data_IF_479462848068
#
_entry.id   IF_479462848068
#
_cell.length_a   1.000
_cell.length_b   1.000
_cell.length_c   1.000
_cell.angle_alpha   90.00
_cell.angle_beta   90.00
_cell.angle_gamma   90.00
#
_symmetry.space_group_name_H-M   'P 1'
#
loop_
_entity.id
_entity.type
_entity.pdbx_description
1 polymer ?
#
# COMPACT_ATOMS: atom_id res chain seq x y z
N UNK A 1 18.18 1.08 13.88
CA UNK A 1 16.74 1.81 15.13
C UNK A 1 15.67 2.71 14.06
N UNK A 2 14.74 2.42 14.17
CA UNK A 2 13.98 3.33 13.19
C UNK A 2 14.53 4.54 12.67
N UNK A 3 15.13 5.43 13.11
CA UNK A 3 15.90 6.43 12.55
C UNK A 3 16.91 6.22 11.51
N UNK A 4 17.35 5.51 11.74
CA UNK A 4 18.27 4.50 10.78
C UNK A 4 17.31 4.00 9.26
N UNK A 5 16.17 3.66 9.33
CA UNK A 5 15.51 3.03 8.17
C UNK A 5 14.53 4.17 7.60
N UNK A 6 14.21 5.25 8.38
CA UNK A 6 13.82 6.40 8.36
C UNK A 6 14.97 7.33 6.70
N UNK A 7 16.15 7.29 7.70
CA UNK A 7 16.97 7.77 6.41
C UNK A 7 17.31 7.43 5.60
N UNK A 8 17.46 5.87 5.07
CA UNK A 8 17.08 5.04 4.32
C UNK A 8 16.33 5.46 2.93
N UNK A 9 15.02 5.33 3.59
CA UNK A 9 13.44 5.51 2.68
C UNK A 9 13.43 7.23 2.23
N UNK A 10 14.41 8.12 2.51
CA UNK A 10 14.28 9.38 2.19
C UNK A 10 14.10 9.50 0.95
N UNK A 11 14.65 8.73 0.06
CA UNK A 11 14.35 8.80 -1.30
C UNK A 11 12.97 9.03 -1.51
N UNK A 12 12.05 8.45 -0.75
CA UNK A 12 10.60 8.54 -0.96
C UNK A 12 9.67 10.23 -1.32
N UNK A 13 10.69 10.48 -0.20
CA UNK A 13 10.26 12.05 -0.03
C UNK A 13 11.27 13.06 -1.66
N UNK A 14 12.25 12.60 -1.78
CA UNK A 14 13.33 13.15 -2.61
C UNK A 14 12.84 12.95 -3.91
N UNK A 15 12.17 11.82 -4.56
CA UNK A 15 11.43 11.24 -5.81
C UNK A 15 10.57 11.97 -6.08
N UNK A 16 10.15 12.83 -5.60
CA UNK A 16 8.72 13.49 -5.99
C UNK A 16 7.47 12.39 -6.09
N UNK A 17 7.43 11.57 -5.37
CA UNK A 17 5.85 10.42 -5.14
C UNK A 17 5.28 11.12 -4.02
N UNK A 18 4.43 11.77 -4.91
CA UNK A 18 3.47 13.02 -4.34
C UNK A 18 1.90 12.20 -4.18
N UNK A 19 1.82 10.92 -4.64
CA UNK A 19 0.93 9.79 -3.84
C UNK A 19 1.23 8.24 -4.26
N UNK A 20 1.03 7.39 -3.59
CA UNK A 20 1.82 6.23 -3.49
C UNK A 20 0.45 5.37 -2.64
N UNK A 21 0.02 4.46 -3.03
CA UNK A 21 0.09 2.65 -2.06
C UNK A 21 1.19 1.64 -2.22
N UNK A 22 1.79 1.73 -1.40
CA UNK A 22 2.96 -0.01 -1.41
C UNK A 22 2.13 -0.48 -0.39
N UNK A 23 2.12 -2.29 -0.82
CA UNK A 23 1.52 -3.16 0.17
C UNK A 23 2.52 -4.05 0.01
N UNK A 24 2.78 -4.67 1.07
CA UNK A 24 3.87 -6.25 1.14
C UNK A 24 2.53 -7.37 1.98
N UNK A 25 3.18 -7.92 0.71
CA UNK A 25 2.21 -8.83 0.93
C UNK A 25 3.39 -10.62 1.42
N UNK A 26 2.57 -11.18 2.58
CA UNK A 26 3.54 -12.56 2.99
C UNK A 26 2.68 -13.74 3.23
N UNK A 27 3.10 -15.28 2.77
CA UNK A 27 2.02 -15.97 2.91
C UNK A 27 0.94 -16.57 1.86
N UNK A 28 1.02 -15.49 0.84
CA UNK A 28 0.22 -15.71 -0.47
C UNK A 28 0.83 -15.88 -1.71
N UNK A 29 0.46 -15.99 -3.01
CA UNK A 29 0.85 -16.13 -3.72
C UNK A 29 0.83 -14.95 -4.48
N UNK A 30 1.39 -14.85 -5.51
CA UNK A 30 1.17 -13.30 -6.75
C UNK A 30 -0.27 -13.51 -7.23
N UNK A 31 -0.58 -14.68 -7.56
CA UNK A 31 -2.14 -14.83 -8.36
C UNK A 31 -3.40 -14.44 -6.86
N UNK A 32 -3.11 -15.55 -6.05
CA UNK A 32 -3.94 -14.46 -4.59
C UNK A 32 -3.65 -13.58 -4.23
N UNK A 33 -2.87 -12.48 -4.50
CA UNK A 33 -2.66 -11.22 -4.34
C UNK A 33 -3.51 -10.46 -5.12
N UNK A 34 -3.01 -10.59 -6.30
CA UNK A 34 -3.85 -10.10 -7.73
C UNK A 34 -5.28 -10.27 -7.60
N UNK A 35 -5.96 -11.43 -7.34
CA UNK A 35 -6.82 -11.88 -7.12
C UNK A 35 -7.74 -11.03 -5.53
N UNK A 36 -7.27 -10.77 -4.60
CA UNK A 36 -7.68 -10.37 -3.25
C UNK A 36 -7.84 -8.63 -3.96
N UNK A 37 -7.21 -7.84 -4.72
CA UNK A 37 -7.24 -6.61 -5.06
C UNK A 37 -8.26 -6.62 -6.58
N UNK A 38 -8.66 -7.82 -6.82
CA UNK A 38 -9.72 -7.75 -7.95
C UNK A 38 -9.24 -7.41 -8.98
N UNK A 39 -7.72 -7.49 -9.46
CA UNK A 39 -7.32 -7.91 -10.85
C UNK A 39 -7.47 -9.19 -11.64
N UNK A 40 -7.70 -9.28 -12.59
CA UNK A 40 -7.82 -9.95 -13.48
C UNK A 40 -6.54 -10.59 -13.71
N UNK A 41 -6.78 -12.39 -14.32
CA UNK A 41 -5.72 -12.51 -15.00
C UNK A 41 -4.88 -12.58 -16.44
N UNK A 42 -6.00 -11.62 -17.19
CA UNK A 42 -5.67 -11.26 -18.17
C UNK A 42 -4.55 -10.69 -18.53
N UNK A 43 -3.89 -10.46 -20.03
CA UNK A 43 -2.35 -10.28 -20.27
C UNK A 43 -2.02 -9.05 -19.42
N UNK A 44 -0.64 -9.54 -18.88
CA UNK A 44 -0.18 -8.06 -17.70
C UNK A 44 0.64 -7.34 -18.79
N UNK A 45 0.71 -6.05 -18.30
CA UNK A 45 1.67 -4.96 -19.40
C UNK A 45 2.96 -5.09 -18.38
N UNK A 46 4.01 -4.96 -19.26
CA UNK A 46 5.12 -4.22 -18.40
C UNK A 46 5.11 -2.40 -18.65
N UNK A 47 5.39 -2.07 -17.29
CA UNK A 47 5.27 -0.32 -17.23
C UNK A 47 6.20 -0.56 -15.93
N UNK A 48 6.37 1.41 -15.98
CA UNK A 48 7.15 1.62 -15.19
C UNK A 48 6.10 2.74 -14.39
N UNK A 49 6.28 3.03 -12.89
CA UNK A 49 5.76 3.80 -12.62
C UNK A 49 5.40 4.96 -12.98
N UNK A 50 6.25 5.60 -13.77
CA UNK A 50 5.86 7.20 -14.70
C UNK A 50 5.19 6.63 -15.46
N UNK A 51 5.44 5.21 -16.63
CA UNK A 51 4.25 5.43 -17.53
C UNK A 51 2.27 5.31 -17.14
N UNK A 52 2.44 4.36 -16.06
CA UNK A 52 1.07 4.16 -14.84
C UNK A 52 0.68 5.84 -15.12
N UNK A 53 1.76 6.57 -14.26
CA UNK A 53 1.38 7.89 -14.30
C UNK A 53 0.96 9.06 -15.18
N UNK A 54 1.89 8.38 -16.48
CA UNK A 54 1.56 9.15 -17.62
C UNK A 54 0.14 8.75 -18.24
N UNK A 55 -0.15 7.48 -18.13
CA UNK A 55 -1.57 6.61 -18.50
C UNK A 55 -2.73 7.58 -18.10
N UNK A 56 -2.48 7.45 -16.13
CA UNK A 56 -3.76 8.11 -15.70
C UNK A 56 -4.12 9.61 -15.87
N UNK A 57 -2.78 10.13 -16.18
CA UNK A 57 -3.08 12.00 -16.35
C UNK A 57 -3.83 11.84 -18.12
N UNK A 58 -4.57 10.90 -18.88
CA UNK A 58 -5.10 10.67 -19.75
C UNK A 58 -6.37 11.40 -19.47
N UNK A 59 -7.38 11.99 -20.16
CA UNK A 59 -8.87 12.38 -19.71
C UNK A 59 -10.11 10.60 -19.89
N UNK A 60 -9.33 9.62 -20.56
CA UNK A 60 -10.55 8.69 -20.97
C UNK A 60 -9.82 7.79 -19.75
N UNK A 61 -8.86 7.85 -18.82
CA UNK A 61 -8.23 6.93 -18.30
C UNK A 61 -9.15 6.76 -16.84
N UNK A 62 -10.17 7.16 -16.58
CA UNK A 62 -11.10 7.04 -15.66
C UNK A 62 -12.10 6.35 -15.08
N UNK A 63 -11.56 4.97 -15.37
CA UNK A 63 -12.33 3.56 -15.01
C UNK A 63 -10.86 2.60 -14.91
N UNK A 64 -9.34 3.09 -14.89
CA UNK A 64 -8.14 2.23 -15.11
C UNK A 64 -7.59 2.45 -13.80
N UNK A 65 -7.58 1.68 -12.82
CA UNK A 65 -6.89 1.29 -11.46
C UNK A 65 -5.70 0.18 -11.72
N UNK A 66 -4.35 1.00 -12.57
CA UNK A 66 -3.22 0.17 -12.81
C UNK A 66 -2.61 0.16 -11.25
N UNK A 67 -1.46 -1.70 -11.15
CA UNK A 67 -0.95 -1.72 -10.01
C UNK A 67 0.35 -2.79 -10.48
N UNK A 68 0.97 -2.07 -10.42
CA UNK A 68 2.83 -2.74 -9.96
C UNK A 68 2.67 -3.93 -9.34
N UNK A 69 3.49 -4.99 -9.59
CA UNK A 69 3.65 -6.24 -8.62
C UNK A 69 4.65 -7.06 -8.88
N UNK A 70 5.53 -6.56 -7.82
CA UNK A 70 6.81 -7.19 -7.55
C UNK A 70 6.48 -8.60 -6.71
N UNK A 71 6.94 -9.57 -7.24
CA UNK A 71 7.23 -11.22 -6.64
C UNK A 71 8.41 -11.48 -6.10
N UNK A 72 8.76 -11.60 -4.75
CA UNK A 72 10.29 -12.21 -4.33
C UNK A 72 10.03 -13.71 -3.79
N UNK A 73 10.92 -14.38 -3.35
CA UNK A 73 11.26 -15.73 -2.65
C UNK A 73 9.67 -15.70 -1.28
N UNK A 74 9.77 -14.91 -0.75
CA UNK A 74 9.30 -14.41 0.55
C UNK A 74 7.90 -14.03 0.63
N UNK A 75 8.03 -12.80 -0.45
CA UNK A 75 6.42 -12.12 -0.28
C UNK A 75 5.92 -11.10 -1.59
N UNK A 76 4.93 -10.88 -1.45
CA UNK A 76 4.56 -9.87 -3.07
C UNK A 76 4.45 -8.39 -2.83
N UNK A 77 4.81 -7.68 -3.42
CA UNK A 77 4.46 -6.26 -3.24
C UNK A 77 3.91 -5.68 -4.16
N UNK A 78 2.40 -4.80 -3.68
CA UNK A 78 1.91 -3.90 -4.79
C UNK A 78 2.39 -2.56 -4.51
N UNK A 79 2.42 -2.07 -5.66
CA UNK A 79 3.06 -0.38 -5.81
C UNK A 79 1.94 0.32 -7.13
N UNK A 80 0.71 0.92 -6.23
CA UNK A 80 0.12 2.14 -7.21
C UNK A 80 0.10 3.49 -6.79
N UNK A 81 0.65 3.90 -8.53
CA UNK A 81 0.52 5.64 -8.57
C UNK A 81 -0.78 5.82 -8.10
N UNK A 82 -0.77 7.27 -7.63
CA UNK A 82 -2.16 7.65 -7.51
C UNK A 82 -3.57 6.80 -6.83
N UNK A 83 -2.99 4.94 -6.96
CA UNK A 83 -4.30 4.51 -6.62
C UNK A 83 -4.42 3.99 -4.90
N UNK A 84 -5.51 3.42 -4.09
CA UNK A 84 -5.65 3.52 -2.83
C UNK A 84 -6.26 1.84 -2.68
N UNK A 85 -6.42 0.90 -3.46
CA UNK A 85 -7.02 0.01 -3.40
C UNK A 85 -6.33 -0.74 -2.27
N UNK A 86 -4.87 -0.71 -1.84
CA UNK A 86 -4.13 -0.97 -0.36
C UNK A 86 -4.79 -0.62 0.63
N UNK A 87 -5.45 0.39 0.69
CA UNK A 87 -5.94 1.12 1.67
C UNK A 87 -7.41 0.43 1.93
N UNK A 88 -7.86 -0.37 1.70
CA UNK A 88 -8.72 -0.88 1.70
C UNK A 88 -9.07 -2.00 2.88
N UNK A 89 -9.87 -1.57 3.98
CA UNK A 89 -9.80 -3.05 4.78
C UNK A 89 -10.37 -4.53 4.71
N UNK A 90 -11.43 -4.43 3.12
CA UNK A 90 -11.16 -5.50 2.84
C UNK A 90 -10.54 -6.26 1.89
N UNK A 91 -9.67 -5.64 1.38
CA UNK A 91 -8.48 -6.09 0.50
C UNK A 91 -7.18 -6.75 1.48
N UNK A 92 -7.22 -6.18 2.99
CA UNK A 92 -6.57 -6.65 3.77
C UNK A 92 -7.07 -7.40 4.17
N UNK A 93 -8.26 -7.34 4.58
CA UNK A 93 -8.68 -9.12 5.33
C UNK A 93 -8.34 -10.26 3.93
N UNK A 94 -8.88 -9.59 2.82
CA UNK A 94 -8.82 -11.15 1.59
C UNK A 94 -7.03 -11.40 1.08
N UNK A 95 -6.28 -10.78 0.95
CA UNK A 95 -5.20 -10.87 1.08
C UNK A 95 -4.36 -10.84 2.09
N UNK A 96 -4.21 -11.19 3.92
CA UNK A 96 -4.18 -11.88 4.30
C UNK A 96 -4.74 -12.95 4.96
N UNK A 97 -6.03 -13.16 4.37
CA UNK A 97 -6.24 -14.78 4.82
C UNK A 97 -5.44 -16.09 4.74
N UNK A 98 -6.01 -17.37 5.54
CA UNK A 98 -4.82 -18.29 5.47
C UNK A 98 -3.43 -18.48 6.06
N UNK A 99 -3.30 -17.67 7.35
CA UNK A 99 -1.91 -16.98 7.91
C UNK A 99 -1.19 -16.27 6.89
N UNK A 100 -1.72 -15.45 5.79
CA UNK A 100 -1.00 -14.68 5.28
C UNK A 100 -0.92 -13.27 6.54
N UNK A 101 0.05 -12.36 5.83
CA UNK A 101 -0.17 -10.83 6.26
C UNK A 101 0.17 -10.07 5.47
N UNK A 102 -0.36 -8.32 5.96
CA UNK A 102 -0.35 -7.66 5.18
C UNK A 102 0.01 -6.83 5.74
N UNK A 103 0.71 -5.53 4.74
CA UNK A 103 1.04 -4.24 5.71
C UNK A 103 0.60 -3.17 4.49
N UNK A 104 0.28 -1.91 4.52
CA UNK A 104 -0.09 -1.17 3.48
C UNK A 104 0.56 0.17 3.92
N UNK A 105 1.20 1.03 3.01
CA UNK A 105 1.46 2.38 3.28
C UNK A 105 0.85 3.27 2.13
N UNK A 106 0.06 4.30 2.93
CA UNK A 106 -0.71 4.84 1.76
C UNK A 106 -0.52 6.76 2.24
N UNK A 107 -0.22 7.24 1.15
CA UNK A 107 -0.19 8.64 1.00
C UNK A 107 -0.18 9.64 -0.18
N UNK A 108 -1.14 10.53 -0.34
CA UNK A 108 -1.09 11.71 -1.11
C UNK A 108 -0.93 13.00 -1.07
N UNK A 109 -1.15 13.90 -1.86
CA UNK A 109 -0.77 15.30 -2.83
C UNK A 109 -2.01 16.25 -1.67
N UNK A 110 -3.13 15.44 -0.88
CA UNK A 110 -3.85 16.53 0.54
C UNK A 110 -3.03 16.42 1.24
N UNK A 111 -2.26 15.12 1.66
CA UNK A 111 -2.07 15.39 3.11
C UNK A 111 -2.30 14.30 3.61
N UNK A 112 -3.04 13.28 2.82
CA UNK A 112 -3.69 12.40 3.59
C UNK A 112 -2.88 10.79 3.39
N UNK A 113 -2.74 10.33 4.63
CA UNK A 113 -2.01 9.24 5.43
C UNK A 113 -2.39 8.34 5.78
N UNK A 114 -2.03 6.65 5.24
CA UNK A 114 -2.74 5.68 6.04
C UNK A 114 -1.83 4.87 6.34
N UNK A 115 -1.77 4.00 7.47
CA UNK A 115 -0.62 3.16 7.16
C UNK A 115 -1.98 1.39 8.36
N UNK A 116 -1.90 0.65 7.38
CA UNK A 116 -2.60 -0.63 7.73
C UNK A 116 -2.08 -1.86 7.74
N UNK A 117 -2.06 -2.61 8.68
CA UNK A 117 -1.54 -4.03 8.84
C UNK A 117 -3.15 -5.20 9.82
N UNK A 118 -2.60 -5.73 8.80
CA UNK A 118 -3.69 -7.44 8.83
C UNK A 118 -3.00 -8.69 8.62
N UNK A 119 -3.70 -9.59 9.68
CA UNK A 119 -3.03 -10.78 9.43
C UNK A 119 -3.88 -11.81 9.98
N UNK A 120 -4.04 -13.45 9.09
CA UNK A 120 -4.75 -13.88 9.00
C UNK A 120 -6.44 -13.87 9.00
N UNK A 121 -6.27 -12.76 7.98
CA UNK A 121 -7.54 -11.91 7.57
C UNK A 121 -8.68 -10.70 8.57
N UNK A 122 -7.36 -10.76 9.30
CA UNK A 122 -8.10 -9.58 10.64
C UNK A 122 -7.55 -8.21 9.71
N UNK A 123 -7.83 -7.42 9.84
CA UNK A 123 -6.98 -6.31 10.28
C UNK A 123 -6.85 -5.53 11.97
N UNK A 124 -6.07 -5.62 11.77
CA UNK A 124 -5.49 -4.87 13.44
C UNK A 124 -5.15 -3.79 13.82
N UNK A 125 -4.92 -3.13 12.64
CA UNK A 125 -4.73 -1.25 12.76
C UNK A 125 -4.52 -1.18 11.72
N UNK A 126 -5.64 0.47 11.48
CA UNK A 126 -5.49 1.37 10.60
C UNK A 126 -5.45 2.66 11.30
N UNK A 127 -4.35 3.38 11.13
CA UNK A 127 -4.05 4.95 11.45
C UNK A 127 -3.32 5.56 10.67
N UNK A 128 -3.49 6.78 11.23
CA UNK A 128 -2.51 8.18 10.31
C UNK A 128 -1.46 7.78 11.27
N UNK A 129 -0.41 7.86 10.18
CA UNK A 129 1.15 7.58 10.81
C UNK A 129 1.51 9.22 11.41
N UNK A 130 1.28 10.47 10.61
CA UNK A 130 1.13 11.71 11.02
C UNK A 130 0.13 12.11 12.20
N UNK A 131 -1.05 11.51 12.13
CA UNK A 131 -1.83 11.81 13.40
C UNK A 131 -2.01 10.61 14.34
N UNK A 132 -0.79 10.25 14.88
CA UNK A 132 -1.21 8.97 15.78
C UNK A 132 -2.08 8.46 16.77
N UNK A 133 -2.71 9.66 17.09
CA UNK A 133 -3.67 9.61 18.13
C UNK A 133 -5.19 9.27 17.52
N UNK A 134 -4.98 9.07 16.14
CA UNK A 134 -6.48 8.83 15.92
C UNK A 134 -6.55 7.62 14.01
N UNK A 135 -7.44 7.16 13.67
CA UNK A 135 -7.66 6.22 12.26
C UNK A 135 -7.86 7.93 11.46
N UNK A 136 -7.45 7.41 9.97
CA UNK A 136 -8.02 8.52 9.23
C UNK A 136 -9.41 9.03 9.70
N UNK A 137 -10.39 8.06 10.11
CA UNK A 137 -11.99 8.85 10.87
C UNK A 137 -11.82 9.61 11.50
N UNK A 138 -10.52 9.81 11.99
CA UNK A 138 -10.45 10.93 13.57
C UNK A 138 -10.55 9.76 14.82
N UNK A 139 -10.62 8.72 14.63
CA UNK A 139 -11.14 7.76 16.43
C UNK A 139 -9.49 7.43 16.61
N UNK A 140 -9.73 7.29 18.07
CA UNK A 140 -8.38 6.84 18.80
C UNK A 140 -8.51 5.30 18.55
N UNK A 141 -7.27 5.18 18.75
CA UNK A 141 -6.47 3.80 18.11
C UNK A 141 -5.44 2.87 19.14
N UNK A 142 -5.51 2.24 19.54
CA UNK A 142 -4.13 1.55 20.61
C UNK A 142 -2.83 1.51 19.65
N UNK A 143 -2.20 1.99 19.16
CA UNK A 143 -1.35 1.94 18.51
C UNK A 143 -0.26 0.55 19.02
N UNK A 144 -0.12 -0.21 18.11
CA UNK A 144 0.66 -1.54 18.83
C UNK A 144 2.06 -1.40 18.66
N UNK A 145 2.73 -1.73 19.39
CA UNK A 145 3.75 -1.51 19.94
C UNK A 145 4.97 -1.46 18.96
N UNK A 146 4.70 -2.14 17.64
CA UNK A 146 5.92 -1.96 16.67
C UNK A 146 5.52 -0.70 16.34
N UNK A 147 4.62 0.03 15.88
CA UNK A 147 4.35 1.59 15.79
C UNK A 147 4.57 2.71 16.59
N UNK A 148 4.92 2.23 18.32
CA UNK A 148 5.68 3.13 18.95
C UNK A 148 6.97 3.53 18.86
N UNK A 149 7.13 5.37 18.89
CA UNK A 149 8.25 5.69 18.75
C UNK A 149 8.34 6.16 17.04
N UNK A 150 7.47 5.98 16.28
CA UNK A 150 6.99 6.99 15.25
C UNK A 150 6.72 8.17 15.40
N UNK A 151 7.35 9.37 14.85
CA UNK A 151 6.93 10.44 14.71
C UNK A 151 7.44 11.44 13.45
N UNK A 152 6.66 10.65 12.42
CA UNK A 152 6.95 11.22 10.93
C UNK A 152 6.18 12.83 11.61
N UNK A 153 7.06 13.84 10.69
CA UNK A 153 6.42 14.69 10.50
C UNK A 153 6.48 14.75 8.91
N UNK A 154 5.38 15.66 8.45
CA UNK A 154 5.08 16.00 7.12
C UNK A 154 6.21 15.69 6.07
N UNK A 155 7.45 15.78 6.67
CA UNK A 155 8.61 16.11 5.58
C UNK A 155 9.08 14.56 5.54
N UNK A 156 8.64 14.06 5.93
CA UNK A 156 9.05 12.10 6.49
C UNK A 156 8.05 11.18 6.35
N UNK A 157 7.27 11.75 6.55
CA UNK A 157 6.05 10.70 6.06
C UNK A 157 5.94 9.52 5.16
N UNK A 158 6.35 9.60 4.55
CA UNK A 158 6.29 8.48 3.37
C UNK A 158 7.78 7.53 3.83
N UNK A 159 8.62 8.38 3.92
CA UNK A 159 9.85 7.53 4.18
C UNK A 159 9.53 6.83 6.07
N UNK A 160 9.18 7.26 6.94
CA UNK A 160 8.50 6.87 7.88
C UNK A 160 7.43 5.29 7.67
N UNK A 161 6.94 5.70 6.77
CA UNK A 161 5.57 4.84 6.13
C UNK A 161 6.30 3.38 5.92
N UNK A 162 7.40 3.40 4.81
CA UNK A 162 8.55 2.63 4.44
C UNK A 162 9.32 1.46 5.63
N UNK A 163 9.30 2.54 6.33
CA UNK A 163 10.51 2.14 7.41
C UNK A 163 9.70 1.50 8.30
N UNK A 164 8.92 1.48 8.49
CA UNK A 164 7.28 1.18 9.30
C UNK A 164 7.38 -0.60 8.81
N UNK A 165 7.28 -0.32 7.68
CA UNK A 165 6.27 -1.61 6.80
C UNK A 165 7.37 -2.52 6.78
N UNK A 166 9.57 -1.63 6.51
CA UNK A 166 10.44 -3.00 6.83
C UNK A 166 10.91 -3.43 8.13
N UNK A 167 10.42 -2.79 9.17
CA UNK A 167 10.56 -3.00 10.81
C UNK A 167 9.55 -4.30 10.79
N UNK A 168 8.40 -3.99 10.26
CA UNK A 168 7.28 -5.20 10.74
C UNK A 168 7.01 -6.21 10.05
N UNK A 169 7.63 -6.32 8.70
CA UNK A 169 7.35 -7.15 7.21
C UNK A 169 8.56 -8.05 6.59
N UNK A 170 10.00 -7.33 7.43
CA UNK A 170 11.11 -7.81 7.46
C UNK A 170 11.14 -7.62 5.89
N UNK A 171 10.87 -7.04 4.84
CA UNK A 171 11.46 -6.60 3.60
C UNK A 171 11.80 -5.36 3.38
N UNK A 172 12.87 -5.33 2.69
CA UNK A 172 13.16 -3.78 2.40
C UNK A 172 13.25 -3.63 0.97
N UNK A 173 11.66 -2.64 0.93
CA UNK A 173 11.65 -1.62 -0.48
C UNK A 173 12.81 -1.07 -0.96
N UNK A 174 12.55 -1.41 -2.33
CA UNK A 174 13.62 -1.08 -3.48
C UNK A 174 13.36 0.00 -3.87
N UNK A 175 14.28 0.72 -4.04
CA UNK A 175 14.55 2.17 -4.68
C UNK A 175 14.03 2.29 -5.94
N UNK A 176 14.42 1.36 -6.80
CA UNK A 176 14.68 0.79 -8.22
C UNK A 176 13.49 0.30 -8.47
N UNK A 177 12.34 -0.15 -7.96
CA UNK A 177 11.02 -0.59 -8.31
C UNK A 177 10.09 0.58 -8.60
N UNK A 178 10.38 2.03 -8.40
CA UNK A 178 9.90 3.04 -8.77
C UNK A 178 10.30 3.43 -10.82
N UNK A 179 11.96 2.89 -10.74
CA UNK A 179 12.02 3.55 -12.25
C UNK A 179 12.06 2.06 -13.18
N UNK A 180 12.48 0.80 -12.90
CA UNK A 180 12.51 -0.17 -13.56
C UNK A 180 11.39 -0.61 -14.39
N UNK A 181 10.72 -1.53 -15.20
CA UNK A 181 9.57 -2.19 -15.91
C UNK A 181 9.17 -3.04 -14.66
N UNK A 182 7.55 -3.26 -14.44
CA UNK A 182 7.56 -4.21 -13.64
C UNK A 182 5.77 -4.94 -14.26
N UNK A 183 5.77 -5.75 -13.91
CA UNK A 183 4.31 -6.43 -14.19
C UNK A 183 3.35 -5.84 -13.49
N UNK A 184 2.50 -5.51 -14.47
CA UNK A 184 1.61 -4.37 -14.52
C UNK A 184 -0.22 -4.86 -14.64
N UNK A 185 -0.83 -4.64 -13.54
CA UNK A 185 -2.26 -5.12 -13.41
C UNK A 185 -3.28 -4.25 -13.29
N UNK A 186 -4.21 -4.89 -13.92
CA UNK A 186 -5.72 -3.76 -13.98
C UNK A 186 -6.98 -3.98 -13.05
N UNK A 187 -6.97 -3.35 -12.17
CA UNK A 187 -7.79 -4.00 -10.94
C UNK A 187 -8.92 -3.03 -11.16
N UNK A 188 -10.16 -3.79 -10.69
CA UNK A 188 -11.84 -3.54 -11.03
C UNK A 188 -12.02 -2.39 -10.12
N UNK A 189 -12.67 -1.47 -10.41
CA UNK A 189 -13.26 -0.30 -9.83
C UNK A 189 -13.55 -0.67 -8.66
N UNK A 190 -13.33 -0.18 -7.33
CA UNK A 190 -13.93 -0.30 -5.74
C UNK A 190 -15.17 -0.49 -5.28
N UNK A 191 -15.96 0.45 -6.02
CA UNK A 191 -17.25 1.01 -6.25
C UNK A 191 -18.13 -0.30 -6.58
N UNK A 192 -17.44 -1.12 -7.65
CA UNK A 192 -17.99 -2.53 -8.23
C UNK A 192 -17.72 -4.07 -7.64
N UNK A 193 -16.81 -3.67 -7.20
CA UNK A 193 -16.01 -4.81 -6.44
C UNK A 193 -16.34 -5.60 -5.25
N UNK A 194 -16.84 -4.79 -4.60
CA UNK A 194 -17.63 -5.42 -2.90
C UNK A 194 -19.15 -5.40 -3.47
N UNK A 195 -19.47 -6.22 -2.85
CA UNK A 195 -21.21 -6.40 -2.72
C UNK A 195 -21.70 -5.25 -1.92
N UNK A 196 -21.03 -4.71 -0.78
CA UNK A 196 -21.22 -4.16 -0.09
C UNK A 196 -20.16 -2.60 0.49
N UNK A 197 -20.34 -1.71 -0.62
CA UNK A 197 -18.91 -1.11 -0.02
C UNK A 197 -18.68 -0.47 0.89
N UNK A 198 -19.73 0.24 1.81
CA UNK A 198 -19.26 0.89 3.11
C UNK A 198 -18.97 -0.41 3.91
N UNK A 199 -19.53 -1.37 4.28
CA UNK A 199 -18.89 -2.75 4.80
C UNK A 199 -17.15 -2.84 4.75
N UNK A 200 -16.95 -2.63 3.47
CA UNK A 200 -15.53 -2.80 2.76
C UNK A 200 -14.57 -1.39 3.38
N UNK A 201 -14.96 -0.79 3.91
CA UNK A 201 -14.40 0.26 4.33
C UNK A 201 -13.91 0.06 6.10
N UNK A 202 -15.01 -0.99 6.51
CA UNK A 202 -14.75 -0.78 8.01
C UNK A 202 -13.48 -2.11 8.49
N UNK A 203 -12.84 -1.76 9.22
CA UNK A 203 -11.75 -1.99 10.04
C UNK A 203 -12.10 -3.40 10.00
#
# INVERSE_FOLDING_TARGET
MLDTLVERYRWAEQDGLVALTITVVTGRTEEEVVAAFGGTQAPRRIMTFRQIGDVLALPEAGSFHPMLVVSTDSCVVTIENTGYHGSIPEIARRASAQGGRFFSAYWDMHGDHQVMYAEDGRVQVVFDPVDTRRTPAGLAVPLPRWADGVRPDASSAGASCLALMERVMSVQIDRDWMHKPLSAVILGDPATMFDDPEAAWRP
#
